data_IF_886807187601
#
_entry.id   IF_886807187601
#
_cell.length_a   1.000
_cell.length_b   1.000
_cell.length_c   1.000
_cell.angle_alpha   90.00
_cell.angle_beta   90.00
_cell.angle_gamma   90.00
#
_symmetry.space_group_name_H-M   'P 1'
#
loop_
_entity.id
_entity.type
_entity.pdbx_description
1 polymer ?
#
# COMPACT_ATOMS: atom_id res chain seq x y z
N UNK A 1 -28.48 26.82 11.99
CA UNK A 1 -28.05 25.73 12.54
C UNK A 1 -26.57 25.48 12.26
N UNK A 2 -25.71 25.49 13.76
CA UNK A 2 -24.26 25.48 13.68
C UNK A 2 -23.40 24.34 13.48
N UNK A 3 -23.39 24.15 12.18
CA UNK A 3 -22.48 22.44 11.33
C UNK A 3 -21.03 23.07 12.24
N UNK A 4 -20.23 24.64 11.99
CA UNK A 4 -19.22 24.68 12.74
C UNK A 4 -19.34 23.67 13.95
N UNK A 5 -19.86 23.61 14.82
CA UNK A 5 -19.68 22.30 16.45
C UNK A 5 -19.02 21.16 16.15
N UNK A 6 -20.22 20.83 14.65
CA UNK A 6 -20.22 19.26 14.41
C UNK A 6 -18.86 19.00 13.93
N UNK A 7 -18.28 19.35 12.96
CA UNK A 7 -16.63 19.33 12.25
C UNK A 7 -15.74 19.33 13.60
N UNK A 8 -16.24 19.93 14.68
CA UNK A 8 -14.88 20.23 15.67
C UNK A 8 -14.67 18.52 16.22
N UNK A 9 -15.60 17.85 16.83
CA UNK A 9 -15.81 16.42 17.43
C UNK A 9 -15.92 15.39 16.45
N UNK A 10 -15.45 15.55 14.61
CA UNK A 10 -15.34 14.54 14.15
C UNK A 10 -13.61 14.08 13.82
N UNK A 11 -13.62 12.91 14.19
CA UNK A 11 -12.52 12.06 14.44
C UNK A 11 -12.16 10.97 13.08
N UNK A 12 -13.20 11.14 12.22
CA UNK A 12 -13.02 10.24 10.89
C UNK A 12 -12.91 11.86 9.94
N UNK A 13 -12.03 11.93 9.28
CA UNK A 13 -11.98 12.44 8.32
C UNK A 13 -11.51 12.05 6.67
N UNK A 14 -12.54 11.97 5.63
CA UNK A 14 -12.41 11.25 4.24
C UNK A 14 -12.72 12.31 3.21
N UNK A 15 -11.55 12.26 2.16
CA UNK A 15 -11.79 13.11 1.65
C UNK A 15 -11.76 12.58 0.61
N UNK A 16 -12.70 12.53 -0.52
CA UNK A 16 -12.57 11.79 -2.03
C UNK A 16 -12.61 13.00 -3.39
N UNK A 17 -11.68 12.98 -4.10
CA UNK A 17 -12.02 14.07 -5.37
C UNK A 17 -12.47 13.18 -6.40
N UNK A 18 -12.36 12.06 -6.55
CA UNK A 18 -12.57 11.17 -7.56
C UNK A 18 -14.51 11.63 -8.36
N UNK A 19 -15.27 12.04 -7.73
CA UNK A 19 -16.43 12.00 -7.95
C UNK A 19 -16.45 13.46 -8.81
N UNK A 20 -15.34 14.72 -8.73
CA UNK A 20 -15.57 15.75 -9.41
C UNK A 20 -14.62 15.72 -10.92
N UNK A 21 -14.41 14.38 -11.11
CA UNK A 21 -14.14 14.01 -12.24
C UNK A 21 -14.78 13.46 -13.68
N UNK A 22 -16.02 13.67 -13.84
CA UNK A 22 -17.09 13.09 -15.08
C UNK A 22 -16.33 13.98 -16.21
N UNK A 23 -16.80 13.16 -17.29
CA UNK A 23 -15.94 13.51 -18.01
C UNK A 23 -16.89 14.39 -18.77
N UNK A 24 -17.27 15.01 -19.27
CA UNK A 24 -18.36 16.02 -19.95
C UNK A 24 -17.64 17.03 -19.67
N UNK A 25 -17.11 17.84 -18.79
CA UNK A 25 -16.75 19.26 -18.62
C UNK A 25 -15.64 19.83 -19.34
N UNK A 26 -15.22 20.83 -19.93
CA UNK A 26 -13.93 21.52 -20.29
C UNK A 26 -12.87 21.86 -19.43
N UNK A 27 -11.67 22.00 -19.54
CA UNK A 27 -9.97 22.09 -19.08
C UNK A 27 -10.29 22.84 -18.04
N UNK A 28 -11.33 24.16 -18.25
CA UNK A 28 -11.17 25.34 -17.11
C UNK A 28 -12.40 24.82 -16.04
N UNK A 29 -12.82 24.03 -16.24
CA UNK A 29 -13.94 23.55 -15.04
C UNK A 29 -13.21 22.51 -14.04
N UNK A 30 -12.07 21.71 -14.69
CA UNK A 30 -11.65 20.86 -13.93
C UNK A 30 -10.68 22.08 -12.59
N UNK A 31 -9.82 23.03 -13.12
CA UNK A 31 -9.21 23.62 -12.61
C UNK A 31 -9.76 24.39 -10.94
N UNK A 32 -11.15 24.87 -11.33
CA UNK A 32 -11.76 25.19 -10.72
C UNK A 32 -12.46 24.71 -9.04
N UNK A 33 -12.47 23.54 -9.95
CA UNK A 33 -13.52 22.15 -9.29
C UNK A 33 -12.06 21.76 -8.20
N UNK A 34 -10.84 21.63 -8.79
CA UNK A 34 -9.75 21.00 -8.14
C UNK A 34 -9.03 22.48 -6.84
N UNK A 35 -9.49 23.83 -6.68
CA UNK A 35 -9.38 24.50 -5.96
C UNK A 35 -10.15 24.64 -5.17
N UNK A 36 -11.78 24.15 -5.47
CA UNK A 36 -12.55 24.23 -4.32
C UNK A 36 -12.20 22.93 -3.23
N UNK A 37 -12.02 21.91 -4.12
CA UNK A 37 -11.74 20.89 -3.28
C UNK A 37 -10.23 21.40 -2.14
N UNK A 38 -9.31 21.90 -2.67
CA UNK A 38 -8.23 22.02 -1.69
C UNK A 38 -8.42 23.41 -0.75
N UNK A 39 -9.55 23.98 -0.86
CA UNK A 39 -9.98 25.01 0.13
C UNK A 39 -10.85 24.93 0.81
N UNK A 40 -11.67 23.62 0.60
CA UNK A 40 -12.58 22.48 1.13
C UNK A 40 -11.42 21.89 2.18
N UNK A 41 -10.82 21.18 1.56
CA UNK A 41 -9.76 20.23 2.72
C UNK A 41 -9.41 21.35 3.52
N UNK A 42 -8.38 22.04 2.97
CA UNK A 42 -8.14 23.30 3.93
C UNK A 42 -8.57 23.90 5.26
N UNK A 43 -9.84 23.84 4.61
CA UNK A 43 -10.83 25.15 5.58
C UNK A 43 -11.23 24.36 6.60
N UNK A 44 -11.31 22.76 6.41
CA UNK A 44 -12.19 21.65 7.17
C UNK A 44 -10.54 21.24 8.30
N UNK A 45 -9.68 21.47 7.78
CA UNK A 45 -8.33 20.76 8.92
C UNK A 45 -8.43 22.30 9.71
N UNK A 46 -8.33 23.16 8.68
CA UNK A 46 -8.51 24.58 10.23
C UNK A 46 -9.31 24.76 11.06
N UNK A 47 -10.57 24.34 10.93
CA UNK A 47 -11.97 24.54 12.05
C UNK A 47 -11.47 23.24 12.54
N UNK A 48 -10.88 22.24 12.24
CA UNK A 48 -10.87 21.06 13.37
C UNK A 48 -10.02 21.58 14.63
N UNK A 49 -9.31 22.78 14.64
CA UNK A 49 -8.75 23.19 15.95
C UNK A 49 -7.79 22.47 16.36
N UNK A 50 -6.63 21.52 15.42
CA UNK A 50 -5.59 20.58 16.24
C UNK A 50 -6.65 19.17 17.02
N UNK A 51 -7.84 19.37 17.45
CA UNK A 51 -8.15 18.07 17.92
C UNK A 51 -7.77 16.50 17.15
N UNK A 52 -7.61 15.75 18.20
CA UNK A 52 -7.43 14.42 17.77
C UNK A 52 -7.72 13.43 16.52
N UNK A 53 -7.04 12.90 15.75
CA UNK A 53 -7.65 12.45 14.50
C UNK A 53 -7.36 10.59 14.76
N UNK A 54 -8.61 10.17 14.75
CA UNK A 54 -8.60 8.79 15.07
C UNK A 54 -8.44 8.37 13.39
N UNK A 55 -9.07 8.43 12.65
CA UNK A 55 -8.88 8.63 10.67
C UNK A 55 -8.45 8.92 9.98
N UNK A 56 -7.72 9.28 8.82
CA UNK A 56 -7.80 9.97 7.95
C UNK A 56 -7.72 9.41 6.23
N UNK A 57 -8.65 9.50 5.79
CA UNK A 57 -8.70 9.05 4.24
C UNK A 57 -8.39 10.39 3.34
N UNK A 58 -7.59 10.13 2.35
CA UNK A 58 -7.50 10.78 1.07
C UNK A 58 -7.61 10.08 0.12
N UNK A 59 -8.02 10.57 -0.97
CA UNK A 59 -8.01 10.05 -2.14
C UNK A 59 -8.01 11.47 -3.08
N UNK A 60 -6.99 11.48 -3.61
CA UNK A 60 -6.81 12.92 -4.62
C UNK A 60 -5.97 12.50 -6.19
N UNK A 61 -6.22 12.77 -7.09
CA UNK A 61 -5.80 12.90 -8.11
C UNK A 61 -4.44 13.78 -8.38
N UNK A 62 -3.59 13.44 -8.57
CA UNK A 62 -1.97 14.44 -8.59
C UNK A 62 -1.34 14.93 -10.16
N UNK A 63 -1.94 16.19 -10.77
CA UNK A 63 -1.36 16.23 -11.82
C UNK A 63 0.02 17.32 -11.64
N UNK A 64 0.06 18.06 -11.16
CA UNK A 64 1.04 18.58 -10.90
C UNK A 64 1.57 18.90 -9.08
N UNK A 65 2.53 19.50 -9.66
CA UNK A 65 3.47 19.86 -7.95
C UNK A 65 3.05 20.33 -6.42
N UNK A 66 2.38 21.14 -7.29
CA UNK A 66 1.66 21.62 -6.03
C UNK A 66 0.20 20.99 -5.64
N UNK A 67 -0.16 20.20 -6.06
CA UNK A 67 -1.14 19.25 -5.92
C UNK A 67 -0.57 18.08 -4.92
N UNK A 68 0.75 17.66 -4.90
CA UNK A 68 1.32 17.33 -4.25
C UNK A 68 1.72 17.87 -2.55
N UNK A 69 1.98 19.26 -3.10
CA UNK A 69 1.86 20.71 -1.62
C UNK A 69 1.00 20.50 -0.94
N UNK A 70 -0.09 20.61 -1.84
CA UNK A 70 -1.23 20.05 -0.64
C UNK A 70 -1.32 18.74 0.05
N UNK A 71 -1.81 18.08 -0.79
CA UNK A 71 -1.11 16.71 -0.07
C UNK A 71 -0.29 16.20 0.99
N UNK A 72 0.91 16.66 0.42
CA UNK A 72 1.53 16.73 1.92
C UNK A 72 1.17 17.21 2.87
N UNK A 73 1.34 18.45 3.17
CA UNK A 73 0.64 19.42 4.13
C UNK A 73 -0.69 18.54 4.96
N UNK A 74 -1.82 18.09 4.27
CA UNK A 74 -2.67 17.56 4.62
C UNK A 74 -2.14 16.35 5.40
N UNK A 75 -1.38 15.59 5.10
CA UNK A 75 -1.03 14.53 5.16
C UNK A 75 -0.47 14.70 7.05
N UNK A 76 0.52 15.37 7.03
CA UNK A 76 1.86 16.12 7.96
C UNK A 76 0.74 16.46 9.22
N UNK A 77 -0.69 17.08 8.72
CA UNK A 77 -1.29 17.56 9.68
C UNK A 77 -2.18 16.36 10.31
N UNK A 78 -2.47 15.80 9.53
CA UNK A 78 -2.91 14.21 10.14
C UNK A 78 -2.09 13.74 11.32
N UNK A 79 -0.77 13.28 10.72
CA UNK A 79 0.36 12.70 11.55
C UNK A 79 0.63 14.00 12.78
N UNK A 80 0.69 14.56 12.79
CA UNK A 80 1.02 16.26 13.98
C UNK A 80 -0.56 15.74 15.05
N UNK A 81 -1.48 15.37 14.13
CA UNK A 81 -2.71 15.62 15.59
C UNK A 81 -2.47 13.59 16.17
N UNK A 82 -1.83 12.90 15.46
CA UNK A 82 -1.85 11.60 16.21
C UNK A 82 -2.65 10.17 15.54
N UNK A 83 -2.91 10.52 14.60
CA UNK A 83 -3.60 9.72 13.72
C UNK A 83 -3.81 8.25 13.99
N UNK A 84 -4.34 7.14 13.48
CA UNK A 84 -4.29 5.76 14.30
C UNK A 84 -4.61 5.09 12.75
N UNK A 85 -5.31 5.36 12.01
CA UNK A 85 -5.72 4.86 10.59
C UNK A 85 -5.60 5.58 9.65
N UNK A 86 -4.56 5.77 8.62
CA UNK A 86 -4.26 6.41 7.42
C UNK A 86 -4.71 5.57 5.76
N UNK A 87 -5.63 6.03 5.24
CA UNK A 87 -5.68 5.59 3.68
C UNK A 87 -5.21 6.24 3.15
N UNK A 88 -4.32 6.71 2.09
CA UNK A 88 -4.07 7.45 1.30
C UNK A 88 -4.16 6.96 -0.03
N UNK A 89 -5.34 7.30 -1.33
CA UNK A 89 -5.23 6.71 -2.15
C UNK A 89 -5.09 7.97 -3.70
N UNK A 90 -3.87 8.04 -4.30
CA UNK A 90 -3.49 9.10 -5.67
C UNK A 90 -3.60 8.10 -6.63
N UNK A 91 -4.14 8.81 -7.17
CA UNK A 91 -4.30 8.39 -9.04
C UNK A 91 -3.08 8.99 -9.18
N UNK A 92 -1.90 9.32 -9.51
CA UNK A 92 -0.92 9.94 -10.58
C UNK A 92 -0.35 9.84 -11.98
N UNK A 93 0.24 10.82 -12.96
CA UNK A 93 0.47 10.56 -13.99
C UNK A 93 1.88 10.45 -13.81
N UNK A 94 2.47 10.65 -11.92
CA UNK A 94 3.92 10.86 -11.61
C UNK A 94 4.12 10.55 -10.62
N UNK A 95 5.63 10.73 -10.38
CA UNK A 95 6.16 10.13 -8.71
C UNK A 95 5.54 10.58 -7.71
N UNK A 96 5.43 10.21 -6.59
CA UNK A 96 4.77 10.70 -5.73
C UNK A 96 5.36 10.79 -4.06
N UNK A 97 5.82 11.83 -3.83
CA UNK A 97 6.59 12.39 -2.72
C UNK A 97 5.82 12.33 -1.28
N UNK A 98 5.88 11.07 -0.35
CA UNK A 98 5.17 11.20 0.92
C UNK A 98 5.96 11.68 1.90
N UNK A 99 5.31 12.49 2.81
CA UNK A 99 5.97 13.45 3.76
C UNK A 99 6.66 12.68 4.63
N UNK A 100 8.22 12.82 5.31
CA UNK A 100 9.13 11.75 6.17
C UNK A 100 8.36 11.46 7.85
N UNK A 101 7.69 12.78 7.99
CA UNK A 101 6.38 12.62 9.12
C UNK A 101 5.48 11.17 9.43
N UNK A 102 4.91 10.80 8.13
CA UNK A 102 4.38 9.70 7.77
C UNK A 102 5.02 8.57 8.04
N UNK A 103 6.42 8.15 7.75
CA UNK A 103 7.01 7.32 7.93
C UNK A 103 7.59 7.27 9.57
N UNK A 104 7.97 8.31 10.35
CA UNK A 104 8.50 8.13 11.63
C UNK A 104 6.62 8.22 12.15
N UNK A 105 5.72 8.15 12.19
CA UNK A 105 5.02 8.07 12.99
C UNK A 105 4.67 7.51 14.48
N UNK A 106 4.22 7.69 15.33
CA UNK A 106 4.40 6.58 16.45
C UNK A 106 3.39 5.95 16.95
N UNK A 107 2.11 6.82 16.44
CA UNK A 107 1.06 6.61 16.92
C UNK A 107 -0.04 5.57 15.50
N UNK A 108 0.28 5.66 14.23
CA UNK A 108 0.29 5.12 13.08
C UNK A 108 0.09 3.35 12.99
N UNK A 109 -1.37 2.72 13.58
CA UNK A 109 -1.32 1.46 13.69
C UNK A 109 -2.06 0.63 12.07
N UNK A 110 -2.83 1.39 11.34
CA UNK A 110 -2.92 1.07 9.96
C UNK A 110 -2.46 1.98 8.72
N UNK A 111 -1.94 1.50 7.34
CA UNK A 111 -1.57 2.14 7.35
C UNK A 111 -1.96 1.41 6.01
N UNK A 112 -2.72 2.23 4.80
CA UNK A 112 -3.45 1.94 3.08
C UNK A 112 -2.85 3.03 2.42
N UNK A 113 -1.49 2.84 1.28
CA UNK A 113 -1.24 3.43 0.61
C UNK A 113 -1.43 2.90 -1.07
N UNK A 114 -2.10 3.44 -1.88
CA UNK A 114 -2.39 3.18 -3.26
C UNK A 114 -3.46 4.09 -4.22
N UNK A 115 -3.22 4.30 -5.57
CA UNK A 115 -2.71 3.26 -6.30
C UNK A 115 -1.66 4.00 -7.69
N UNK A 116 -1.49 2.96 -8.69
CA UNK A 116 -0.78 3.10 -9.87
C UNK A 116 0.50 4.25 -9.52
N UNK A 117 1.36 4.76 -8.60
CA UNK A 117 2.14 5.60 -8.28
C UNK A 117 3.55 4.76 -7.85
N UNK A 118 4.30 5.61 -8.46
CA UNK A 118 6.60 5.11 -8.02
C UNK A 118 6.47 6.53 -6.80
N UNK A 119 7.04 5.36 -5.74
CA UNK A 119 7.34 5.91 -4.28
C UNK A 119 8.70 6.83 -4.58
N UNK A 120 9.05 7.74 -5.16
CA UNK A 120 10.52 7.88 -5.44
C UNK A 120 11.82 7.42 -4.82
N UNK A 121 11.94 7.81 -3.40
CA UNK A 121 12.50 7.78 -2.36
C UNK A 121 12.02 7.94 -1.03
N UNK A 122 12.24 6.10 -0.08
CA UNK A 122 11.64 6.24 1.52
C UNK A 122 12.51 6.40 1.91
N UNK A 123 12.40 7.29 3.45
CA UNK A 123 13.49 7.90 4.36
C UNK A 123 13.98 6.72 4.61
N UNK A 124 15.55 6.80 4.66
CA UNK A 124 16.20 5.80 5.22
C UNK A 124 15.86 5.25 6.53
N UNK A 125 15.53 6.45 7.39
CA UNK A 125 15.39 6.19 9.23
C UNK A 125 13.73 5.47 9.29
N UNK A 126 12.85 5.41 9.12
CA UNK A 126 11.52 4.36 8.69
C UNK A 126 11.47 4.07 9.99
N UNK A 127 10.47 4.77 10.65
CA UNK A 127 10.01 4.40 12.37
C UNK A 127 8.77 4.27 12.38
N UNK A 128 8.03 2.88 12.06
CA UNK A 128 6.66 3.16 12.54
C UNK A 128 6.15 2.29 13.66
N UNK A 129 6.69 2.12 15.10
CA UNK A 129 7.00 1.27 16.16
C UNK A 129 5.47 0.53 16.62
N UNK A 130 4.15 1.57 16.16
CA UNK A 130 2.81 1.14 16.54
C UNK A 130 2.16 0.49 15.66
N UNK A 131 2.66 0.75 13.98
CA UNK A 131 2.24 -0.42 13.04
C UNK A 131 1.97 -1.42 12.70
N UNK A 132 0.86 -2.04 13.33
CA UNK A 132 0.10 -3.53 12.91
C UNK A 132 -0.66 -3.91 11.58
N UNK A 133 -1.05 -3.02 10.70
CA UNK A 133 -1.44 -3.76 9.59
C UNK A 133 -0.92 -2.61 8.48
N UNK A 134 -0.37 -3.10 7.65
CA UNK A 134 -0.10 -2.19 5.63
C UNK A 134 -0.53 -2.82 4.29
N UNK A 135 -1.05 -2.13 4.54
CA UNK A 135 -1.98 -2.69 2.77
C UNK A 135 -1.93 -1.67 1.88
N UNK A 136 -0.46 -2.42 0.79
CA UNK A 136 -0.35 -1.59 -0.57
C UNK A 136 -0.86 -2.29 -1.63
N UNK A 137 -1.39 -0.73 -2.29
CA UNK A 137 -2.08 -1.26 -3.56
C UNK A 137 -1.27 -0.83 -5.00
N UNK A 138 -1.09 -1.46 -5.61
CA UNK A 138 -0.30 -1.03 -7.22
C UNK A 138 0.95 0.06 -7.45
N UNK A 139 1.64 -0.11 -5.90
CA UNK A 139 2.86 0.94 -5.86
C UNK A 139 3.97 0.17 -6.13
N UNK A 140 5.00 1.11 -6.86
CA UNK A 140 6.11 0.85 -7.25
C UNK A 140 7.16 1.11 -5.99
N UNK A 141 8.14 0.36 -5.64
CA UNK A 141 9.00 0.74 -4.71
C UNK A 141 10.03 0.89 -5.25
N UNK A 142 11.18 1.62 -5.50
CA UNK A 142 12.60 1.41 -6.06
C UNK A 142 13.43 0.99 -5.11
N UNK A 143 14.17 0.08 -6.12
CA UNK A 143 15.95 -0.65 -5.31
C UNK A 143 15.43 -1.84 -4.06
N UNK A 144 13.83 -2.24 -3.82
CA UNK A 144 13.44 -3.53 -3.07
C UNK A 144 13.32 -2.58 -1.56
N UNK A 145 12.91 -1.02 -1.57
CA UNK A 145 13.03 -0.63 -0.26
C UNK A 145 11.96 -0.97 0.42
N UNK A 146 10.77 -1.81 -0.29
CA UNK A 146 9.64 -2.03 0.74
C UNK A 146 10.55 -3.06 1.63
N UNK A 147 11.58 -4.04 1.74
CA UNK A 147 11.83 -5.23 2.00
C UNK A 147 12.89 -4.66 3.17
N UNK A 148 13.87 -3.84 2.37
CA UNK A 148 15.30 -3.18 3.04
C UNK A 148 14.81 -2.35 3.76
N UNK A 149 13.97 -1.40 4.03
CA UNK A 149 13.21 -0.04 4.34
C UNK A 149 12.04 0.46 4.85
N UNK A 150 11.37 -0.22 3.98
CA UNK A 150 9.59 -0.40 4.91
C UNK A 150 9.06 -0.71 5.97
N UNK A 151 9.53 -2.18 5.46
CA UNK A 151 9.27 -3.46 6.50
C UNK A 151 10.24 -3.62 7.83
N UNK A 152 11.09 -3.71 7.94
CA UNK A 152 12.16 -3.16 9.07
C UNK A 152 12.33 -2.26 9.62
N UNK A 153 11.42 -1.08 9.16
CA UNK A 153 11.31 -0.15 10.59
C UNK A 153 9.63 -0.12 10.97
N UNK A 154 8.62 -1.10 10.89
CA UNK A 154 8.10 -1.72 11.19
C UNK A 154 7.76 -2.89 12.33
N UNK A 155 8.37 -2.49 13.52
CA UNK A 155 8.65 -3.65 14.09
C UNK A 155 7.48 -4.64 14.87
N UNK A 156 6.07 -4.27 15.03
CA UNK A 156 5.21 -5.05 15.53
C UNK A 156 4.49 -4.95 14.38
N UNK A 157 4.57 -5.26 13.22
CA UNK A 157 3.70 -5.37 12.10
C UNK A 157 3.35 -6.60 11.75
N UNK A 158 2.00 -6.98 11.63
CA UNK A 158 1.22 -8.25 12.13
C UNK A 158 0.49 -8.51 10.79
N UNK A 159 -0.14 -7.73 9.73
CA UNK A 159 -0.60 -8.13 8.82
C UNK A 159 -0.29 -7.52 7.66
N UNK A 160 0.04 -7.72 6.88
CA UNK A 160 0.43 -7.11 5.19
C UNK A 160 -0.13 -7.79 4.24
N UNK A 161 -0.94 -7.16 3.79
CA UNK A 161 -1.57 -7.10 2.34
C UNK A 161 -0.92 -6.33 1.03
N UNK A 162 -0.49 -7.21 -0.23
CA UNK A 162 0.12 -6.48 -1.25
C UNK A 162 -0.68 -6.82 -2.69
N UNK A 163 -1.35 -5.86 -3.40
CA UNK A 163 -1.98 -6.47 -4.27
C UNK A 163 -1.13 -5.62 -5.90
N UNK A 164 -1.33 -5.81 -6.96
CA UNK A 164 -0.62 -5.23 -7.95
C UNK A 164 -1.23 -5.77 -9.00
N UNK A 165 -2.10 -4.68 -9.78
CA UNK A 165 -2.78 -5.04 -11.00
C UNK A 165 -2.65 -4.20 -12.03
N UNK A 166 -2.40 -4.07 -13.21
CA UNK A 166 -1.98 -4.00 -14.43
C UNK A 166 -1.00 -2.67 -14.22
N UNK A 167 0.44 -2.64 -13.08
CA UNK A 167 0.93 -1.36 -13.17
C UNK A 167 2.51 -2.39 -12.84
N UNK A 168 3.39 -1.46 -13.62
CA UNK A 168 4.58 -2.09 -13.30
C UNK A 168 5.12 -1.96 -11.94
N UNK A 169 4.61 -2.75 -10.91
CA UNK A 169 5.48 -2.78 -9.37
C UNK A 169 5.65 -4.17 -8.99
N UNK A 170 6.71 -4.70 -8.55
CA UNK A 170 7.03 -5.57 -7.89
C UNK A 170 8.09 -6.04 -7.53
N UNK A 171 7.53 -6.17 -5.96
CA UNK A 171 8.84 -6.76 -5.04
C UNK A 171 9.44 -7.92 -5.32
N UNK A 172 10.44 -8.21 -5.41
CA UNK A 172 11.03 -9.28 -5.74
C UNK A 172 11.41 -10.11 -4.63
N UNK A 173 11.09 -9.26 -3.48
CA UNK A 173 11.22 -10.37 -2.24
C UNK A 173 10.01 -9.55 -1.41
N UNK A 174 9.34 -10.83 -0.14
CA UNK A 174 8.96 -10.02 1.03
C UNK A 174 9.63 -10.90 2.12
N UNK A 175 10.27 -9.83 2.99
CA UNK A 175 10.77 -10.24 3.99
C UNK A 175 10.72 -9.35 5.47
N UNK A 176 10.26 -9.86 6.59
CA UNK A 176 10.08 -9.59 7.82
C UNK A 176 9.69 -10.45 9.15
N UNK A 177 10.12 -10.35 10.13
CA UNK A 177 10.44 -11.24 11.24
C UNK A 177 8.81 -11.04 12.46
N UNK A 178 8.19 -10.23 11.90
CA UNK A 178 7.13 -9.61 12.47
C UNK A 178 5.56 -10.21 12.19
N UNK A 179 5.44 -10.63 11.07
CA UNK A 179 4.26 -10.17 10.33
C UNK A 179 4.00 -12.23 10.25
N UNK A 180 2.24 -11.92 10.79
CA UNK A 180 1.46 -13.55 11.26
C UNK A 180 0.92 -13.41 9.70
N UNK A 181 0.38 -12.72 9.01
CA UNK A 181 -0.84 -12.76 8.03
C UNK A 181 -0.21 -11.93 6.58
N UNK A 182 0.10 -12.83 5.84
CA UNK A 182 0.20 -12.06 4.45
C UNK A 182 -0.72 -12.50 3.46
N UNK A 183 -1.01 -11.78 2.69
CA UNK A 183 -1.93 -11.84 1.41
C UNK A 183 -1.22 -10.73 0.27
N UNK A 184 -0.88 -11.76 -0.66
CA UNK A 184 0.05 -11.32 -1.99
C UNK A 184 -0.70 -11.65 -3.21
N UNK A 185 -1.21 -10.40 -4.06
CA UNK A 185 -1.77 -10.51 -5.73
C UNK A 185 -1.50 -10.18 -6.30
N UNK A 186 -0.30 -10.31 -6.99
CA UNK A 186 0.05 -10.29 -8.68
C UNK A 186 -0.48 -10.89 -9.46
N UNK A 187 -1.25 -9.79 -10.44
CA UNK A 187 -2.01 -10.37 -11.44
C UNK A 187 -1.45 -9.06 -12.77
N UNK A 188 -0.27 -9.67 -13.45
CA UNK A 188 0.68 -9.01 -14.02
C UNK A 188 1.47 -9.57 -14.72
N UNK A 189 0.98 -10.39 -15.98
CA UNK A 189 0.77 -11.83 -17.26
C UNK A 189 2.50 -10.59 -17.86
N UNK A 190 2.60 -9.85 -18.21
CA UNK A 190 3.30 -8.48 -18.55
C UNK A 190 4.88 -8.89 -18.03
N UNK A 191 4.77 -8.84 -16.91
CA UNK A 191 5.96 -8.73 -16.29
C UNK A 191 6.61 -10.20 -16.17
N UNK A 192 5.78 -11.11 -16.19
CA UNK A 192 6.49 -12.79 -15.41
C UNK A 192 8.00 -13.03 -16.33
N UNK A 193 8.36 -12.10 -17.65
CA UNK A 193 10.05 -12.24 -18.27
C UNK A 193 10.74 -11.49 -17.72
N UNK A 194 10.12 -10.53 -17.37
CA UNK A 194 11.28 -9.50 -16.58
C UNK A 194 11.46 -9.86 -15.25
N UNK A 195 10.60 -10.98 -14.92
CA UNK A 195 10.11 -11.50 -13.41
C UNK A 195 11.18 -12.83 -13.10
N UNK A 196 12.56 -12.77 -13.06
CA UNK A 196 13.50 -14.02 -12.59
C UNK A 196 12.76 -14.60 -11.60
N UNK A 197 12.67 -14.23 -10.46
CA UNK A 197 11.76 -14.74 -9.29
C UNK A 197 11.26 -14.42 -7.90
N UNK A 198 10.53 -14.78 -7.17
CA UNK A 198 10.13 -14.17 -6.23
C UNK A 198 11.15 -15.22 -4.82
N UNK A 199 11.22 -14.29 -3.38
CA UNK A 199 11.65 -14.81 -2.71
C UNK A 199 11.04 -14.15 -1.12
N UNK A 200 10.37 -15.02 -0.06
CA UNK A 200 9.81 -15.00 1.10
C UNK A 200 10.80 -15.24 2.14
N UNK A 201 11.11 -14.42 3.44
CA UNK A 201 11.64 -14.45 4.59
C UNK A 201 11.54 -13.60 5.41
N UNK A 202 9.88 -14.92 5.87
CA UNK A 202 9.01 -14.37 7.31
C UNK A 202 8.64 -16.15 8.06
N UNK A 203 9.27 -16.11 8.62
CA UNK A 203 9.64 -17.21 9.02
C UNK A 203 8.67 -17.30 10.44
N UNK A 204 8.43 -16.22 11.12
CA UNK A 204 6.63 -16.31 12.08
C UNK A 204 5.48 -15.99 11.56
N UNK A 205 5.21 -16.42 10.01
CA UNK A 205 4.51 -16.13 9.21
C UNK A 205 3.40 -17.61 9.54
N UNK A 206 2.23 -17.48 9.54
CA UNK A 206 1.52 -18.49 9.90
C UNK A 206 -0.11 -18.76 8.87
N UNK A 207 -0.04 -17.75 7.95
CA UNK A 207 -0.92 -17.61 7.23
C UNK A 207 -0.69 -17.14 5.82
N UNK A 208 -1.11 -17.67 4.52
CA UNK A 208 0.06 -17.00 3.50
C UNK A 208 -1.37 -17.14 2.77
N UNK A 209 -1.83 -16.12 1.89
CA UNK A 209 -2.40 -15.53 0.54
C UNK A 209 -2.22 -15.52 -0.43
N UNK A 210 -1.32 -16.47 -1.46
CA UNK A 210 -0.81 -16.11 -2.67
C UNK A 210 -1.47 -16.11 -3.91
N UNK A 211 -1.63 -15.62 -4.68
CA UNK A 211 -1.87 -15.30 -6.32
C UNK A 211 -1.06 -14.83 -7.25
N UNK A 212 -1.00 -15.28 -8.02
CA UNK A 212 0.27 -15.12 -8.92
C UNK A 212 0.33 -15.93 -10.36
N UNK A 213 1.61 -15.45 -11.04
CA UNK A 213 1.92 -16.52 -12.54
C UNK A 213 2.84 -17.33 -11.19
N UNK A 214 3.09 -18.24 -12.50
CA UNK A 214 4.09 -19.40 -11.99
C UNK A 214 5.45 -18.32 -12.47
N UNK A 215 5.85 -18.25 -11.34
CA UNK A 215 7.61 -17.62 -11.44
C UNK A 215 9.12 -19.11 -11.89
N UNK A 216 9.53 -17.91 -13.09
CA UNK A 216 10.81 -19.18 -13.22
C UNK A 216 11.52 -19.56 -12.04
N UNK A 217 11.74 -18.96 -10.61
CA UNK A 217 12.49 -19.39 -9.71
C UNK A 217 11.52 -18.71 -8.33
N UNK A 218 11.33 -19.76 -7.04
CA UNK A 218 11.68 -19.13 -5.79
C UNK A 218 12.86 -19.61 -4.92
N UNK A 219 13.61 -18.38 -5.34
CA UNK A 219 15.01 -18.56 -4.97
C UNK A 219 15.33 -18.92 -2.95
N UNK A 220 14.74 -18.04 -2.84
CA UNK A 220 14.58 -18.35 -0.80
C UNK A 220 13.09 -18.39 -0.29
N UNK A 221 13.03 -19.44 0.22
CA UNK A 221 11.25 -19.16 1.00
C UNK A 221 11.75 -20.07 2.11
N UNK A 222 11.27 -19.00 2.88
CA UNK A 222 11.80 -19.29 4.58
C UNK A 222 10.39 -18.83 5.51
N UNK A 223 9.79 -20.10 5.28
CA UNK A 223 7.96 -19.71 5.82
C UNK A 223 7.93 -21.32 6.74
N UNK A 224 8.72 -21.57 7.59
CA UNK A 224 8.29 -22.32 8.98
C UNK A 224 7.86 -22.40 9.44
N UNK A 225 6.96 -21.43 9.84
CA UNK A 225 5.79 -21.58 10.74
C UNK A 225 4.24 -21.52 10.27
N UNK A 226 4.56 -21.53 8.82
CA UNK A 226 3.38 -21.61 7.88
C UNK A 226 2.59 -22.58 8.34
N UNK A 227 1.08 -22.10 8.73
CA UNK A 227 -0.12 -23.48 8.81
C UNK A 227 -1.06 -23.36 7.98
N UNK A 228 -1.47 -22.38 7.57
CA UNK A 228 -2.44 -22.21 6.45
C UNK A 228 -1.87 -21.39 4.57
N UNK A 229 -1.95 -22.17 3.62
CA UNK A 229 -1.49 -21.65 2.79
C UNK A 229 -3.27 -21.83 1.94
N UNK A 230 -2.82 -20.52 1.45
CA UNK A 230 -4.20 -20.56 -0.11
C UNK A 230 -2.93 -20.03 -1.58
N UNK A 231 -3.07 -20.93 -2.44
CA UNK A 231 -2.20 -20.56 -3.62
C UNK A 231 -3.47 -20.95 -4.59
N UNK A 232 -2.93 -20.05 -5.61
CA UNK A 232 -4.04 -19.34 -6.74
C UNK A 232 -2.87 -18.88 -7.66
N UNK A 233 -2.32 -19.85 -8.53
CA UNK A 233 -1.29 -20.16 -9.17
C UNK A 233 -1.63 -19.99 -10.80
N UNK A 234 -1.23 -19.14 -11.88
CA UNK A 234 -1.30 -18.91 -13.07
C UNK A 234 -0.32 -19.39 -13.87
N UNK A 235 -0.34 -20.23 -14.83
CA UNK A 235 0.73 -20.45 -15.77
C UNK A 235 0.60 -19.32 -17.66
N UNK A 236 1.55 -18.71 -17.66
CA UNK A 236 1.78 -17.84 -18.71
C UNK A 236 3.09 -18.58 -19.38
N UNK A 237 2.82 -18.36 -20.81
CA UNK A 237 3.27 -18.68 -22.33
C UNK A 237 4.59 -17.84 -22.11
N UNK A 238 4.85 -16.98 -21.52
CA UNK A 238 5.83 -15.87 -21.09
C UNK A 238 7.01 -16.50 -20.48
N UNK A 239 6.79 -17.57 -19.65
CA UNK A 239 7.52 -18.20 -18.43
C UNK A 239 7.49 -19.62 -19.03
N UNK A 240 8.96 -19.62 -20.03
CA UNK A 240 9.54 -21.34 -20.03
C UNK A 240 9.33 -21.92 -19.86
N UNK A 241 10.10 -22.09 -18.42
CA UNK A 241 10.74 -23.20 -17.31
C UNK A 241 9.90 -22.76 -15.84
N UNK A 242 8.81 -22.68 -15.61
CA UNK A 242 8.08 -22.42 -14.34
C UNK A 242 8.91 -23.33 -13.45
N UNK A 243 9.01 -22.67 -12.04
CA UNK A 243 9.76 -23.49 -11.00
C UNK A 243 9.22 -23.39 -9.81
N UNK A 244 8.45 -24.32 -9.00
CA UNK A 244 7.21 -23.94 -7.86
C UNK A 244 8.03 -24.95 -6.59
N UNK A 245 9.63 -25.29 -7.34
CA UNK A 245 9.96 -26.09 -5.93
C UNK A 245 10.48 -25.30 -4.72
N UNK A 246 10.77 -24.17 -4.83
CA UNK A 246 11.40 -23.59 -4.13
C UNK A 246 10.31 -22.93 -2.72
N UNK A 247 9.12 -22.75 -3.63
CA UNK A 247 8.07 -22.53 -2.81
C UNK A 247 7.22 -23.61 -1.67
N UNK A 248 7.06 -24.60 -2.83
CA UNK A 248 6.56 -25.74 -1.83
C UNK A 248 7.95 -26.36 -0.76
N UNK A 249 8.43 -26.45 -1.19
CA UNK A 249 9.93 -26.83 0.18
C UNK A 249 9.94 -25.83 1.58
N UNK A 250 9.70 -24.27 1.20
CA UNK A 250 9.71 -23.23 1.90
C UNK A 250 8.36 -23.40 2.96
N UNK A 251 7.79 -24.36 2.08
CA UNK A 251 5.91 -24.67 2.91
C UNK A 251 5.62 -25.60 3.34
N UNK A 252 6.86 -26.32 3.89
CA UNK A 252 6.69 -28.10 4.16
C UNK A 252 6.22 -27.96 5.92
N UNK A 253 6.15 -26.91 6.64
CA UNK A 253 5.20 -26.93 7.81
C UNK A 253 3.71 -26.98 7.69
N UNK A 254 3.02 -26.96 6.07
CA UNK A 254 1.73 -26.48 6.35
C UNK A 254 0.56 -27.73 6.47
N UNK A 255 -0.04 -27.26 7.29
CA UNK A 255 -1.46 -28.18 7.58
C UNK A 255 -2.37 -28.02 6.73
N UNK A 256 -3.23 -26.71 6.16
CA UNK A 256 -4.10 -26.79 5.34
C UNK A 256 -3.46 -25.93 4.44
N UNK A 257 -3.49 -26.69 2.78
CA UNK A 257 -3.51 -26.22 1.80
C UNK A 257 -4.68 -26.07 0.73
N UNK A 258 -5.05 -24.83 0.04
CA UNK A 258 -5.92 -24.40 -0.59
C UNK A 258 -5.52 -24.33 -1.53
N UNK A 259 -5.67 -24.87 -2.85
CA UNK A 259 -5.17 -24.90 -4.32
C UNK A 259 -6.33 -24.56 -4.82
N UNK A 260 -6.41 -23.27 -5.89
CA UNK A 260 -7.77 -22.58 -6.72
C UNK A 260 -7.25 -23.35 -8.02
N UNK A 261 -7.96 -23.87 -8.64
CA UNK A 261 -8.59 -24.47 -10.02
C UNK A 261 -7.50 -22.90 -10.93
N UNK A 262 -6.70 -23.26 -11.21
CA UNK A 262 -5.97 -21.67 -12.29
C UNK A 262 -7.46 -21.72 -13.26
N UNK A 263 -7.90 -20.55 -13.34
CA UNK A 263 -9.36 -20.15 -14.33
C UNK A 263 -8.48 -20.41 -15.56
N UNK A 264 -8.94 -21.28 -16.05
CA UNK A 264 -8.81 -22.28 -17.82
C UNK A 264 -9.28 -20.48 -18.51
#
# INVERSE_FOLDING_TARGET
>A
KKWRYVFALVHNLDFDDSEFLQPEEGKEHRVEIRESFRTFVDRTLALQSGSPLRKFSLRCLIFEDSDMAHAGRWICNAVERGVLEMDLNFGACLAVFLPCELFTSKTLVELTLGTKISLDKIPTDVSLPALKSLSIYSIFFTYKDLCYVLLPGCPVLEELYVHHEDYEAIPFCISSRTIKKLSVYYDTESECDYMGGMSFDAPNLVFLKYRDYALAEYAHVNLGSLVEARLDIHYSKRVRRPDLTGLIIGMSNVETLHLSPASA
#
